data_IF_338385490535
#
_entry.id   IF_338385490535
#
_cell.length_a   1.000
_cell.length_b   1.000
_cell.length_c   1.000
_cell.angle_alpha   90.00
_cell.angle_beta   90.00
_cell.angle_gamma   90.00
#
_symmetry.space_group_name_H-M   'P 1'
#
loop_
_entity.id
_entity.type
_entity.pdbx_description
1 polymer ?
#
# COMPACT_ATOMS: atom_id res chain seq x y z
N UNK A 1 -9.30 12.18 6.69
CA UNK A 1 -9.89 12.16 5.52
C UNK A 1 -10.11 11.22 4.66
N UNK A 2 -11.27 10.66 4.30
CA UNK A 2 -11.17 8.88 3.51
C UNK A 2 -11.70 9.00 2.65
N UNK A 3 -10.57 7.99 2.22
CA UNK A 3 -10.20 8.03 0.51
C UNK A 3 -11.59 7.77 -0.65
N UNK A 4 -12.44 7.04 0.20
CA UNK A 4 -13.53 6.72 -0.62
C UNK A 4 -14.67 7.57 -1.25
N UNK A 5 -14.04 8.75 -1.45
CA UNK A 5 -14.14 10.16 -2.04
C UNK A 5 -13.47 9.99 -3.58
N UNK A 6 -12.17 9.77 -3.43
CA UNK A 6 -11.51 10.37 -4.84
C UNK A 6 -11.96 8.41 -5.51
N UNK A 7 -12.62 9.18 -6.52
CA UNK A 7 -12.95 8.18 -7.45
C UNK A 7 -11.39 7.16 -8.11
N UNK A 8 -11.89 6.41 -8.72
CA UNK A 8 -10.84 5.38 -9.32
C UNK A 8 -9.70 5.71 -10.02
N UNK A 9 -8.49 4.55 -10.38
CA UNK A 9 -7.50 5.35 -10.87
C UNK A 9 -7.91 5.66 -12.43
N UNK A 10 -7.29 6.96 -12.95
CA UNK A 10 -7.43 7.15 -14.27
C UNK A 10 -7.13 5.89 -14.97
N UNK A 11 -7.69 5.53 -16.19
CA UNK A 11 -7.69 4.33 -16.69
C UNK A 11 -7.20 4.48 -18.24
N UNK A 12 -6.31 5.85 -18.92
CA UNK A 12 -6.09 6.33 -19.81
C UNK A 12 -4.85 7.46 -19.69
N UNK A 13 -3.29 6.96 -19.00
CA UNK A 13 -2.76 7.29 -18.10
C UNK A 13 -1.86 7.74 -19.96
N UNK A 14 -1.67 6.67 -20.48
CA UNK A 14 -1.07 6.32 -22.00
C UNK A 14 -1.46 7.26 -22.70
N UNK A 15 -2.77 7.37 -23.36
CA UNK A 15 -3.23 8.12 -23.96
C UNK A 15 -2.99 9.22 -23.45
N UNK A 16 -3.30 10.29 -22.14
CA UNK A 16 -2.72 11.57 -21.80
C UNK A 16 -1.49 11.75 -22.03
N UNK A 17 -0.06 10.34 -21.65
CA UNK A 17 1.36 11.13 -21.57
C UNK A 17 1.70 11.41 -23.26
N UNK A 18 1.15 10.03 -24.04
CA UNK A 18 1.59 10.23 -25.65
C UNK A 18 0.87 11.73 -26.15
N UNK A 19 -0.56 12.43 -25.81
CA UNK A 19 -1.13 13.52 -25.98
C UNK A 19 -0.22 14.74 -25.79
N UNK A 20 0.12 14.72 -24.09
CA UNK A 20 1.13 15.77 -23.66
C UNK A 20 2.55 15.67 -24.57
N UNK A 21 3.37 14.43 -25.08
CA UNK A 21 4.33 14.81 -25.90
C UNK A 21 4.21 15.79 -26.59
N UNK A 22 3.35 15.73 -27.67
CA UNK A 22 2.90 16.74 -28.56
C UNK A 22 3.15 18.27 -28.45
N UNK A 23 3.29 18.72 -26.71
CA UNK A 23 3.02 20.04 -26.46
C UNK A 23 4.96 20.33 -26.36
N UNK A 24 5.17 21.59 -26.26
CA UNK A 24 6.68 21.84 -25.92
C UNK A 24 6.64 22.20 -24.11
N UNK A 25 7.78 21.33 -23.82
CA UNK A 25 8.26 21.82 -22.49
C UNK A 25 8.44 23.37 -22.04
N UNK A 26 8.14 22.88 -20.38
CA UNK A 26 8.10 24.81 -20.07
C UNK A 26 7.16 25.60 -20.22
N UNK A 27 6.32 25.49 -21.63
CA UNK A 27 5.70 26.61 -22.35
C UNK A 27 4.05 26.47 -21.58
N UNK A 28 3.02 26.95 -21.44
CA UNK A 28 1.96 27.11 -20.53
C UNK A 28 0.75 26.48 -22.03
N UNK A 29 0.02 25.62 -22.24
CA UNK A 29 -1.09 25.43 -22.54
C UNK A 29 -2.31 25.79 -21.95
N UNK A 30 -3.30 26.56 -22.34
CA UNK A 30 -4.30 26.77 -22.08
C UNK A 30 -5.55 25.63 -22.93
N UNK A 31 -6.00 25.39 -21.88
CA UNK A 31 -7.04 24.55 -22.14
C UNK A 31 -8.78 24.65 -22.41
N UNK A 32 -8.82 24.87 -23.68
CA UNK A 32 -10.09 24.88 -24.24
C UNK A 32 -11.13 23.91 -23.85
N UNK A 33 -12.49 24.16 -23.43
CA UNK A 33 -13.41 23.31 -23.59
C UNK A 33 -13.74 22.55 -25.57
N UNK A 34 -13.99 21.16 -24.63
CA UNK A 34 -14.67 20.52 -26.48
C UNK A 34 -13.10 19.59 -27.15
N UNK A 35 -11.68 20.36 -26.61
CA UNK A 35 -10.47 19.71 -26.71
C UNK A 35 -10.05 18.62 -26.60
N UNK A 36 -9.62 17.06 -26.75
CA UNK A 36 -9.01 16.05 -26.42
C UNK A 36 -8.16 16.09 -25.37
N UNK A 37 -7.47 17.03 -25.26
CA UNK A 37 -6.46 17.44 -24.08
C UNK A 37 -7.12 18.05 -22.85
N UNK A 38 -8.58 18.57 -22.67
CA UNK A 38 -9.68 18.92 -21.80
C UNK A 38 -10.43 17.67 -20.92
N UNK A 39 -10.78 16.73 -22.09
CA UNK A 39 -11.60 15.49 -21.40
C UNK A 39 -10.42 14.33 -20.64
N UNK A 40 -9.37 14.43 -21.79
CA UNK A 40 -8.15 13.41 -21.09
C UNK A 40 -7.59 13.98 -19.55
N UNK A 41 -8.00 15.11 -19.11
CA UNK A 41 -7.09 15.85 -18.19
C UNK A 41 -8.25 15.64 -16.94
N UNK A 42 -9.10 15.85 -17.25
CA UNK A 42 -10.70 15.68 -16.78
C UNK A 42 -11.00 14.21 -15.97
N UNK A 43 -10.38 13.13 -17.29
CA UNK A 43 -10.11 11.89 -16.02
C UNK A 43 -9.42 11.47 -14.94
N UNK A 44 -8.48 12.38 -15.16
CA UNK A 44 -7.20 12.52 -14.22
C UNK A 44 -7.60 13.20 -12.97
N UNK A 45 -8.57 13.76 -12.79
CA UNK A 45 -9.13 14.63 -11.24
C UNK A 45 -8.36 15.11 -10.61
N UNK A 46 -7.98 13.99 -9.61
CA UNK A 46 -7.38 14.80 -8.36
C UNK A 46 -6.23 14.30 -8.45
N UNK A 47 -5.48 13.30 -9.67
CA UNK A 47 -4.00 13.55 -9.78
C UNK A 47 -3.48 14.33 -10.37
N UNK A 48 -4.00 15.31 -10.99
CA UNK A 48 -3.39 15.97 -11.63
C UNK A 48 -2.78 16.83 -10.51
N UNK A 49 -3.37 17.39 -9.35
CA UNK A 49 -2.57 18.03 -8.31
C UNK A 49 -1.14 17.14 -7.52
N UNK A 50 -1.68 15.81 -7.36
CA UNK A 50 -0.62 14.88 -7.29
C UNK A 50 0.50 15.38 -7.75
N UNK A 51 0.63 15.09 -8.99
CA UNK A 51 1.83 15.27 -10.29
C UNK A 51 2.49 16.64 -10.39
N UNK A 52 0.92 17.17 -9.76
CA UNK A 52 1.84 18.93 -9.93
C UNK A 52 2.47 19.03 -8.39
N UNK A 53 2.30 18.45 -7.20
CA UNK A 53 3.54 18.67 -6.11
C UNK A 53 4.72 17.97 -6.38
N UNK A 54 4.95 17.13 -7.11
CA UNK A 54 6.12 16.32 -7.49
C UNK A 54 6.98 17.06 -9.07
N UNK A 55 6.10 18.09 -9.34
CA UNK A 55 6.77 19.37 -10.26
C UNK A 55 6.74 17.81 -11.99
N UNK A 56 5.84 17.19 -11.50
CA UNK A 56 6.19 16.27 -12.89
C UNK A 56 5.33 17.73 -14.24
N UNK A 57 4.33 18.22 -13.94
CA UNK A 57 3.52 19.04 -14.16
C UNK A 57 3.44 20.36 -13.47
N UNK A 58 2.83 21.58 -14.08
CA UNK A 58 1.98 22.80 -13.33
C UNK A 58 0.46 23.03 -13.92
N UNK A 59 0.01 22.66 -13.11
CA UNK A 59 -1.75 22.45 -13.66
C UNK A 59 -2.46 23.41 -12.80
N UNK A 60 -3.03 24.81 -13.38
CA UNK A 60 -4.43 25.19 -12.81
C UNK A 60 -5.42 24.83 -12.79
N UNK A 61 -6.03 24.81 -11.95
CA UNK A 61 -7.40 24.45 -11.86
C UNK A 61 -8.64 25.90 -11.64
N UNK A 62 -9.90 25.39 -12.12
CA UNK A 62 -10.62 26.21 -11.90
C UNK A 62 -11.92 25.56 -11.35
N UNK A 63 -12.60 26.01 -10.80
CA UNK A 63 -13.99 25.50 -10.03
C UNK A 63 -14.89 25.10 -11.59
N UNK A 64 -15.75 24.65 -11.45
CA UNK A 64 -16.60 24.08 -12.31
C UNK A 64 -17.67 24.73 -11.68
N UNK A 65 -19.01 25.27 -12.57
CA UNK A 65 -20.47 25.70 -12.17
C UNK A 65 -21.05 24.68 -11.65
N UNK A 66 -21.67 24.24 -10.38
CA UNK A 66 -21.93 23.37 -9.88
C UNK A 66 -23.32 22.72 -10.31
N UNK A 67 -23.19 21.89 -10.88
CA UNK A 67 -24.89 21.14 -11.11
C UNK A 67 -25.59 20.77 -9.42
N UNK A 68 -26.73 20.73 -9.38
CA UNK A 68 -27.49 20.70 -8.03
C UNK A 68 -27.19 19.36 -7.55
N UNK A 69 -26.86 18.17 -7.96
CA UNK A 69 -26.43 17.04 -7.87
C UNK A 69 -25.14 16.30 -7.16
N UNK A 70 -23.56 17.33 -7.11
CA UNK A 70 -22.74 16.51 -6.80
C UNK A 70 -22.18 17.02 -5.42
N UNK A 71 -22.21 15.94 -4.61
CA UNK A 71 -21.17 16.29 -3.67
C UNK A 71 -19.87 16.92 -3.63
N UNK A 72 -18.96 16.75 -4.11
CA UNK A 72 -17.60 16.54 -4.57
C UNK A 72 -16.95 17.93 -5.01
N UNK A 73 -16.35 18.94 -5.09
CA UNK A 73 -16.04 19.84 -5.30
C UNK A 73 -15.16 19.69 -6.48
N UNK A 74 -16.38 20.07 -8.07
CA UNK A 74 -15.64 19.80 -9.04
C UNK A 74 -14.80 21.08 -9.46
N UNK A 75 -13.66 20.78 -9.98
CA UNK A 75 -12.72 21.31 -10.41
C UNK A 75 -12.29 20.82 -11.65
N UNK A 76 -11.86 21.86 -12.61
CA UNK A 76 -10.60 21.81 -13.91
C UNK A 76 -9.98 22.22 -13.81
N UNK A 77 -8.94 21.84 -15.12
CA UNK A 77 -7.64 22.10 -15.73
C UNK A 77 -7.90 23.17 -16.98
N UNK A 78 -7.80 24.42 -16.19
CA UNK A 78 -7.75 25.53 -16.77
C UNK A 78 -6.36 25.40 -18.12
N UNK A 79 -5.16 25.30 -17.32
CA UNK A 79 -4.00 25.16 -18.21
C UNK A 79 -3.15 24.30 -17.52
N UNK A 80 -2.34 23.83 -18.23
CA UNK A 80 -1.07 22.52 -17.73
C UNK A 80 0.71 23.26 -18.16
N UNK A 81 1.57 23.11 -18.10
CA UNK A 81 2.85 23.15 -18.23
C UNK A 81 3.41 21.90 -17.86
N UNK A 82 4.43 21.78 -19.39
CA UNK A 82 4.61 20.18 -18.90
C UNK A 82 6.19 20.42 -18.28
N UNK A 83 6.63 20.11 -17.28
CA UNK A 83 8.14 20.31 -17.07
C UNK A 83 9.10 18.97 -17.94
N UNK A 84 10.39 19.65 -17.73
CA UNK A 84 11.52 18.77 -18.05
C UNK A 84 11.27 17.10 -17.27
N UNK A 85 10.99 17.42 -16.27
CA UNK A 85 10.92 15.93 -14.82
C UNK A 85 9.96 14.88 -15.73
N UNK A 86 8.56 15.29 -16.59
CA UNK A 86 7.87 14.79 -17.29
C UNK A 86 8.56 13.84 -18.32
N UNK A 87 9.13 14.57 -19.21
CA UNK A 87 9.49 13.89 -20.36
C UNK A 87 10.62 12.95 -20.25
N UNK A 88 11.48 13.04 -18.23
CA UNK A 88 12.41 12.14 -17.68
C UNK A 88 11.61 10.36 -17.58
N UNK A 89 10.50 11.27 -17.37
CA UNK A 89 9.86 10.07 -16.03
C UNK A 89 8.79 9.52 -16.81
N UNK A 90 8.07 10.19 -17.60
CA UNK A 90 6.93 9.56 -18.52
C UNK A 90 7.13 8.08 -18.88
N UNK A 91 8.31 7.66 -19.45
CA UNK A 91 8.37 5.84 -19.84
C UNK A 91 8.31 5.35 -18.51
N UNK A 92 9.08 5.58 -17.62
CA UNK A 92 8.88 5.06 -16.20
C UNK A 92 7.98 4.71 -15.44
N UNK A 93 7.23 5.82 -15.38
CA UNK A 93 5.90 6.56 -15.04
C UNK A 93 4.58 4.98 -15.64
N UNK A 94 4.62 5.09 -17.02
CA UNK A 94 4.19 4.55 -18.17
C UNK A 94 4.29 2.96 -17.53
N UNK A 95 5.30 2.58 -17.64
CA UNK A 95 5.55 1.11 -17.72
C UNK A 95 5.02 0.61 -16.01
N UNK A 96 5.21 1.54 -14.91
CA UNK A 96 4.79 1.02 -13.67
C UNK A 96 3.18 1.16 -13.43
N UNK A 97 2.84 1.83 -14.50
CA UNK A 97 0.95 2.24 -14.33
C UNK A 97 0.42 0.88 -15.17
N UNK A 98 1.09 0.56 -16.27
CA UNK A 98 0.66 -0.37 -17.02
C UNK A 98 1.20 -1.72 -17.06
N UNK A 99 1.37 -2.09 -16.15
CA UNK A 99 2.59 -3.73 -16.00
C UNK A 99 1.03 -4.63 -16.06
N UNK A 100 1.20 -5.31 -17.16
CA UNK A 100 0.29 -6.16 -17.52
C UNK A 100 -0.01 -7.27 -16.55
N UNK A 101 -1.21 -6.99 -15.70
CA UNK A 101 -1.47 -8.27 -15.03
C UNK A 101 -3.48 -8.43 -15.27
N UNK A 102 -3.80 -9.72 -15.49
CA UNK A 102 -5.40 -9.81 -15.30
C UNK A 102 -5.70 -9.87 -13.93
N UNK A 103 -5.75 -8.84 -13.17
CA UNK A 103 -5.69 -8.61 -11.51
C UNK A 103 -6.78 -6.86 -11.61
N UNK A 104 -7.87 -6.88 -11.20
CA UNK A 104 -8.49 -5.55 -10.80
C UNK A 104 -7.67 -4.66 -11.09
N UNK A 105 -7.83 -3.63 -12.12
CA UNK A 105 -7.39 -2.18 -12.65
C UNK A 105 -7.62 -1.51 -11.39
N UNK A 106 -7.70 -1.30 -10.20
CA UNK A 106 -7.64 -0.45 -9.13
C UNK A 106 -6.28 -0.26 -8.22
N UNK A 107 -5.50 -1.16 -8.52
CA UNK A 107 -4.36 -1.51 -7.61
C UNK A 107 -3.09 -1.54 -8.16
N UNK A 108 -2.89 -0.53 -9.75
CA UNK A 108 -1.74 -0.88 -10.29
C UNK A 108 -1.07 0.62 -9.72
N UNK A 109 -2.10 1.85 -10.15
CA UNK A 109 -1.71 2.91 -9.46
C UNK A 109 -0.97 3.26 -8.36
N UNK A 110 -1.95 2.80 -7.07
CA UNK A 110 -1.48 2.16 -6.17
C UNK A 110 -0.09 2.10 -5.17
N UNK A 111 0.51 1.23 -6.61
CA UNK A 111 2.02 0.76 -5.98
C UNK A 111 3.14 1.89 -6.33
N UNK A 112 3.16 2.57 -7.36
CA UNK A 112 3.66 4.02 -7.78
C UNK A 112 3.78 4.64 -6.41
N UNK A 113 2.28 4.69 -5.81
CA UNK A 113 1.90 5.64 -4.68
C UNK A 113 2.59 5.18 -3.32
N UNK A 114 2.61 3.78 -3.35
CA UNK A 114 2.78 3.04 -1.72
C UNK A 114 4.27 3.28 -1.36
N UNK A 115 5.15 2.94 -2.87
CA UNK A 115 6.49 3.13 -3.17
C UNK A 115 7.04 4.34 -2.87
N UNK A 116 6.29 5.39 -3.28
CA UNK A 116 6.31 7.01 -3.61
C UNK A 116 5.85 7.76 -1.23
N UNK A 117 5.47 7.26 -1.26
CA UNK A 117 4.46 7.62 -0.13
C UNK A 117 4.96 6.73 1.35
N UNK A 118 5.71 5.72 1.10
CA UNK A 118 6.49 5.02 2.16
C UNK A 118 5.60 4.04 2.64
N UNK A 119 4.13 3.87 2.29
CA UNK A 119 3.05 2.96 2.89
C UNK A 119 3.60 1.39 2.32
N UNK A 120 4.61 0.80 2.98
CA UNK A 120 5.00 -0.41 2.03
C UNK A 120 4.91 -1.56 2.93
N UNK A 121 3.48 -1.15 3.44
CA UNK A 121 3.44 -2.61 4.44
C UNK A 121 2.47 -3.30 3.89
N UNK A 122 1.89 -3.44 2.74
CA UNK A 122 0.46 -3.93 2.03
C UNK A 122 1.80 -4.79 0.83
N UNK A 123 2.97 -4.32 0.14
CA UNK A 123 3.63 -4.69 -1.11
C UNK A 123 4.40 -5.81 -0.83
N UNK A 124 4.89 -5.97 0.38
CA UNK A 124 5.84 -7.85 0.37
C UNK A 124 4.70 -8.96 0.26
N UNK A 125 3.59 -8.71 0.11
CA UNK A 125 3.13 -9.97 0.31
C UNK A 125 2.27 -9.86 -1.29
N UNK A 126 2.12 -8.76 -1.99
CA UNK A 126 1.73 -8.70 -3.31
C UNK A 126 2.97 -9.62 -4.33
N UNK A 127 4.16 -9.23 -4.04
CA UNK A 127 5.40 -10.00 -4.19
C UNK A 127 5.45 -11.04 -4.14
N UNK A 128 5.00 -11.90 -3.28
CA UNK A 128 4.98 -13.22 -2.63
C UNK A 128 3.60 -13.72 -3.50
N UNK A 129 2.57 -13.55 -3.92
CA UNK A 129 1.67 -13.88 -4.62
C UNK A 129 1.60 -13.94 -5.77
N UNK A 130 2.52 -12.94 -6.63
CA UNK A 130 3.01 -12.88 -8.43
C UNK A 130 4.73 -13.42 -8.23
N UNK A 131 5.09 -14.05 -7.44
CA UNK A 131 5.90 -15.23 -7.27
C UNK A 131 5.27 -17.12 -7.77
N UNK A 132 4.21 -16.93 -6.51
CA UNK A 132 3.83 -18.22 -6.73
C UNK A 132 3.03 -18.52 -8.03
N UNK A 133 2.53 -17.53 -8.93
CA UNK A 133 1.72 -17.33 -9.58
C UNK A 133 2.49 -17.65 -11.32
N UNK A 134 3.90 -17.39 -11.50
CA UNK A 134 5.02 -16.95 -12.13
C UNK A 134 5.32 -18.66 -12.02
N UNK A 135 4.94 -19.68 -13.16
CA UNK A 135 5.36 -20.59 -13.95
C UNK A 135 6.68 -20.37 -14.52
N UNK A 136 7.83 -21.09 -14.11
CA UNK A 136 8.92 -21.02 -14.63
C UNK A 136 9.09 -20.91 -16.29
N UNK A 137 9.01 -19.69 -16.47
CA UNK A 137 9.17 -19.67 -17.78
C UNK A 137 10.57 -18.48 -18.16
N UNK A 138 11.26 -18.21 -18.47
CA UNK A 138 12.68 -17.74 -18.65
C UNK A 138 11.65 -16.70 -19.51
N UNK A 139 12.03 -15.34 -18.94
CA UNK A 139 11.73 -14.03 -19.33
C UNK A 139 12.97 -13.18 -19.05
N UNK A 140 14.10 -13.23 -19.90
CA UNK A 140 15.76 -12.59 -19.89
C UNK A 140 15.16 -11.08 -20.06
N UNK A 141 14.26 -10.21 -19.26
CA UNK A 141 14.30 -9.00 -19.84
C UNK A 141 14.61 -8.80 -18.40
N UNK A 142 16.07 -7.32 -19.14
CA UNK A 142 16.13 -6.55 -17.99
C UNK A 142 14.96 -5.18 -17.58
N UNK A 143 13.95 -5.83 -17.13
CA UNK A 143 13.45 -4.89 -16.36
C UNK A 143 14.32 -4.18 -15.86
N UNK A 144 14.59 -2.39 -16.47
CA UNK A 144 14.96 -1.46 -16.14
C UNK A 144 13.95 -0.68 -14.69
N UNK A 145 14.53 -1.17 -13.53
CA UNK A 145 13.25 -0.18 -12.02
C UNK A 145 13.15 1.06 -12.07
N UNK A 146 11.98 1.48 -11.99
CA UNK A 146 12.04 2.72 -11.84
C UNK A 146 12.63 3.52 -10.92
N UNK A 147 12.97 2.78 -9.87
CA UNK A 147 14.04 3.13 -9.10
C UNK A 147 15.83 3.35 -9.88
N UNK A 148 15.86 2.92 -10.58
CA UNK A 148 17.34 2.58 -11.03
C UNK A 148 17.54 4.04 -12.45
N UNK A 149 16.10 4.50 -13.09
CA UNK A 149 16.06 5.67 -13.91
C UNK A 149 15.76 6.86 -13.11
N UNK A 150 15.12 7.22 -11.63
CA UNK A 150 14.87 8.00 -10.62
C UNK A 150 16.67 7.98 -10.22
N UNK A 151 17.33 7.26 -10.04
CA UNK A 151 18.18 7.69 -9.50
C UNK A 151 19.69 8.37 -10.28
N UNK A 152 19.41 8.46 -11.63
CA UNK A 152 19.94 9.34 -12.35
C UNK A 152 20.00 10.72 -12.52
N UNK A 153 18.17 11.05 -11.45
CA UNK A 153 17.83 12.43 -11.63
C UNK A 153 18.38 13.24 -10.20
N UNK A 154 18.55 12.43 -9.68
CA UNK A 154 18.69 13.00 -8.07
C UNK A 154 20.39 12.80 -7.68
N UNK A 155 21.66 13.91 -7.07
CA UNK A 155 22.52 13.30 -6.90
C UNK A 155 22.92 12.32 -5.83
N UNK A 156 23.63 11.26 -6.02
CA UNK A 156 23.63 10.05 -5.28
C UNK A 156 23.06 10.45 -3.81
N UNK A 157 24.03 11.56 -3.21
CA UNK A 157 23.78 12.09 -1.63
C UNK A 157 21.97 12.42 -1.55
N UNK A 158 21.19 12.69 -2.35
CA UNK A 158 19.37 13.11 -1.96
C UNK A 158 19.08 11.60 -1.76
N UNK A 159 19.25 10.49 -3.13
CA UNK A 159 18.84 9.50 -2.92
C UNK A 159 19.29 8.34 -1.83
N UNK A 160 20.45 8.90 -1.35
CA UNK A 160 20.64 8.10 0.40
C UNK A 160 19.87 8.19 1.12
N UNK A 161 18.98 9.34 1.27
CA UNK A 161 17.90 9.30 1.68
C UNK A 161 16.66 8.93 1.10
N UNK A 162 16.08 7.54 0.19
CA UNK A 162 14.92 6.94 0.12
C UNK A 162 14.83 7.42 2.03
N UNK A 163 13.08 7.45 1.69
CA UNK A 163 12.42 7.44 3.46
C UNK A 163 12.95 5.24 3.36
N UNK A 164 13.91 4.84 3.71
CA UNK A 164 14.20 3.50 4.47
C UNK A 164 13.09 3.17 4.25
N UNK A 165 12.20 2.22 3.80
CA UNK A 165 11.32 1.42 4.20
C UNK A 165 11.57 0.64 5.52
N UNK A 166 10.55 1.50 6.45
CA UNK A 166 10.50 1.13 8.16
C UNK A 166 11.36 -0.04 7.82
N UNK A 167 12.47 0.07 8.65
CA UNK A 167 13.58 -1.42 8.12
C UNK A 167 12.72 -3.06 8.78
N UNK A 168 12.80 -3.87 7.95
CA UNK A 168 12.24 -4.78 7.87
C UNK A 168 13.28 -5.22 8.71
N UNK A 169 13.35 -5.11 9.71
CA UNK A 169 14.31 -5.03 11.02
C UNK A 169 13.72 -6.33 11.45
N UNK A 170 13.75 -7.79 11.57
CA UNK A 170 13.94 -8.90 11.87
C UNK A 170 14.12 -8.47 13.60
N UNK A 171 13.41 -8.81 14.18
CA UNK A 171 13.79 -8.61 16.25
C UNK A 171 13.39 -9.85 16.60
N UNK A 172 15.06 -10.41 16.33
CA UNK A 172 15.09 -11.85 17.70
C UNK A 172 14.70 -11.79 18.42
N UNK A 173 13.94 -12.81 18.84
CA UNK A 173 13.58 -12.80 20.13
C UNK A 173 12.53 -13.46 20.47
N UNK A 174 12.18 -13.34 22.30
CA UNK A 174 11.16 -13.79 22.57
C UNK A 174 10.13 -13.27 22.93
N UNK A 175 8.86 -12.99 22.79
CA UNK A 175 7.87 -12.14 23.03
C UNK A 175 6.45 -12.84 23.73
N UNK A 176 6.30 -12.01 24.74
CA UNK A 176 5.56 -12.47 25.44
C UNK A 176 4.20 -11.51 25.39
N UNK A 177 3.14 -12.04 25.17
CA UNK A 177 2.12 -11.46 24.90
C UNK A 177 0.73 -11.43 26.31
N UNK A 178 0.21 -10.71 26.58
CA UNK A 178 -1.48 -11.12 26.94
C UNK A 178 -2.13 -10.86 26.20
N UNK A 179 -3.16 -12.32 26.05
CA UNK A 179 -4.37 -12.36 25.41
C UNK A 179 -5.57 -12.30 26.40
N UNK A 180 -6.57 -10.87 26.04
CA UNK A 180 -7.77 -10.96 26.81
C UNK A 180 -8.86 -11.03 25.94
N UNK A 181 -9.49 -11.86 26.13
CA UNK A 181 -11.13 -12.17 25.93
C UNK A 181 -11.98 -10.96 26.55
N UNK A 182 -11.73 -10.89 27.79
CA UNK A 182 -12.63 -10.10 28.76
C UNK A 182 -11.90 -9.92 29.72
N UNK A 183 -12.95 -8.68 30.75
CA UNK A 183 -12.38 -8.27 31.97
C UNK A 183 -12.09 -9.68 33.08
N UNK A 184 -12.53 -10.46 33.13
CA UNK A 184 -11.97 -11.48 33.87
C UNK A 184 -11.60 -12.96 32.95
N UNK A 185 -10.74 -12.80 31.85
CA UNK A 185 -10.21 -13.89 31.06
C UNK A 185 -9.28 -13.33 30.69
N UNK A 186 -8.11 -13.49 30.47
CA UNK A 186 -6.66 -13.43 30.33
C UNK A 186 -5.76 -14.28 30.33
N UNK A 187 -5.32 -14.76 29.03
CA UNK A 187 -4.05 -15.70 28.94
C UNK A 187 -2.86 -15.08 28.71
N UNK A 188 -1.44 -15.76 28.68
CA UNK A 188 -0.13 -15.24 28.94
C UNK A 188 0.24 -16.11 28.01
N UNK A 189 0.81 -15.73 26.30
CA UNK A 189 1.56 -16.49 25.57
C UNK A 189 2.84 -15.80 25.07
N UNK A 190 3.78 -16.59 25.22
CA UNK A 190 5.17 -16.60 24.89
C UNK A 190 5.42 -17.34 23.43
N UNK A 191 5.92 -16.52 22.09
CA UNK A 191 6.33 -16.69 21.53
C UNK A 191 7.51 -16.58 20.85
N UNK A 192 8.32 -17.19 20.03
CA UNK A 192 9.78 -16.97 19.24
C UNK A 192 9.52 -15.77 18.52
N UNK A 193 10.15 -15.15 17.92
CA UNK A 193 10.15 -13.91 16.48
C UNK A 193 10.18 -15.06 15.84
N UNK A 194 10.36 -16.25 15.66
CA UNK A 194 10.66 -17.59 14.24
C UNK A 194 8.89 -17.89 14.20
N UNK A 195 8.08 -17.56 14.86
CA UNK A 195 6.87 -18.38 15.07
C UNK A 195 5.68 -17.61 14.18
N UNK A 196 4.74 -17.97 13.34
CA UNK A 196 3.79 -17.21 12.86
C UNK A 196 3.07 -16.62 13.52
N UNK A 197 2.31 -15.68 13.03
CA UNK A 197 0.86 -14.97 13.36
C UNK A 197 -0.56 -16.52 13.52
N UNK A 198 -0.23 -17.31 12.32
CA UNK A 198 -0.67 -18.77 12.24
C UNK A 198 -0.17 -19.69 13.80
N UNK A 199 1.07 -19.84 14.20
CA UNK A 199 1.33 -20.22 14.96
C UNK A 199 0.43 -19.47 16.41
N UNK A 200 0.54 -18.21 16.59
CA UNK A 200 -0.16 -17.32 17.19
C UNK A 200 -1.68 -17.60 17.78
N UNK A 201 -2.41 -18.31 16.44
CA UNK A 201 -3.47 -18.04 16.49
C UNK A 201 -3.90 -19.51 17.12
N UNK A 202 -3.15 -20.93 16.66
CA UNK A 202 -2.95 -22.43 17.75
C UNK A 202 -2.50 -22.18 19.44
N UNK A 203 -1.42 -20.88 19.29
CA UNK A 203 -1.82 -21.11 20.57
C UNK A 203 -2.86 -20.54 21.38
N UNK A 204 -3.75 -19.38 20.84
CA UNK A 204 -5.08 -18.98 21.47
C UNK A 204 -6.20 -19.92 21.69
N UNK A 205 -6.46 -20.93 20.53
CA UNK A 205 -7.57 -21.32 20.13
C UNK A 205 -6.96 -22.28 21.36
N UNK A 206 -6.11 -22.99 21.62
CA UNK A 206 -5.55 -23.76 22.66
C UNK A 206 -5.83 -23.32 24.16
N UNK A 207 -5.25 -22.22 24.14
CA UNK A 207 -5.32 -21.47 25.54
C UNK A 207 -6.64 -21.32 26.22
N UNK A 208 -7.52 -20.87 25.43
CA UNK A 208 -8.67 -20.51 25.34
C UNK A 208 -10.12 -22.14 25.19
N UNK A 209 -9.13 -22.86 24.70
CA UNK A 209 -10.51 -24.11 24.74
C UNK A 209 -11.43 -23.79 23.30
N UNK A 210 -10.85 -23.47 22.50
CA UNK A 210 -11.43 -23.00 21.18
C UNK A 210 -11.48 -24.14 20.23
N UNK A 211 -12.48 -24.30 19.23
CA UNK A 211 -12.35 -25.05 17.82
C UNK A 211 -12.06 -23.64 16.91
N UNK A 212 -10.90 -24.83 16.19
CA UNK A 212 -10.82 -24.03 14.85
C UNK A 212 -11.71 -24.29 13.36
N UNK A 213 -12.73 -24.03 13.73
CA UNK A 213 -13.39 -24.38 12.83
C UNK A 213 -14.36 -23.26 11.98
N UNK A 214 -13.35 -21.73 12.50
CA UNK A 214 -14.27 -20.65 11.51
C UNK A 214 -12.78 -19.55 11.08
N UNK A 215 -13.57 -18.48 10.51
CA UNK A 215 -12.53 -17.93 9.74
C UNK A 215 -11.89 -16.27 10.66
N UNK A 216 -10.93 -15.62 10.68
CA UNK A 216 -10.28 -15.09 11.92
C UNK A 216 -9.55 -14.30 11.06
N UNK A 217 -9.00 -13.17 11.84
CA UNK A 217 -7.81 -12.03 11.67
C UNK A 217 -7.08 -11.37 12.77
N UNK A 218 -6.03 -11.52 12.28
CA UNK A 218 -5.35 -9.88 13.35
C UNK A 218 -5.11 -8.63 12.95
N UNK A 219 -5.95 -7.30 13.65
CA UNK A 219 -6.13 -6.32 13.24
C UNK A 219 -4.75 -5.61 13.72
N UNK A 220 -3.83 -5.37 13.27
CA UNK A 220 -2.74 -4.70 14.01
C UNK A 220 -2.43 -3.39 14.19
N UNK A 221 -3.79 -2.60 14.04
CA UNK A 221 -3.54 -1.40 14.25
C UNK A 221 -4.59 -1.12 15.45
N UNK A 222 -5.29 -2.29 16.16
CA UNK A 222 -5.95 -2.19 17.32
C UNK A 222 -7.57 -1.90 16.44
N UNK A 223 -7.89 -2.09 15.52
CA UNK A 223 -8.74 -1.15 14.51
C UNK A 223 -9.67 -2.48 13.64
N UNK A 224 -11.05 -3.56 14.36
CA UNK A 224 -11.68 -4.24 14.15
C UNK A 224 -12.23 -3.80 12.18
N UNK A 225 -12.13 -4.26 11.45
CA UNK A 225 -12.02 -3.91 10.02
C UNK A 225 -11.43 -3.21 9.29
N UNK A 226 -10.46 -2.83 9.85
CA UNK A 226 -9.05 -2.12 9.40
C UNK A 226 -8.56 -2.90 8.22
N UNK A 227 -7.39 -2.33 7.18
CA UNK A 227 -6.83 -3.01 5.81
C UNK A 227 -5.54 -3.44 6.56
N UNK A 228 -5.55 -3.12 8.08
CA UNK A 228 -3.91 -3.14 8.54
C UNK A 228 -4.42 -4.40 9.42
N UNK A 229 -4.66 -5.88 8.66
CA UNK A 229 -4.92 -6.86 8.95
C UNK A 229 -3.99 -8.12 8.51
N UNK A 230 -3.63 -9.11 8.93
CA UNK A 230 -3.34 -10.69 8.38
C UNK A 230 -4.73 -11.58 8.25
N UNK A 231 -5.27 -11.88 7.43
CA UNK A 231 -6.27 -13.03 7.59
C UNK A 231 -5.93 -14.56 7.73
N UNK A 232 -6.96 -15.14 7.90
CA UNK A 232 -7.10 -16.94 7.98
C UNK A 232 -6.75 -17.09 6.34
N UNK A 233 -5.69 -18.27 6.60
CA UNK A 233 -5.09 -18.93 5.16
C UNK A 233 -6.59 -19.28 4.14
N UNK A 234 -7.70 -19.21 4.92
CA UNK A 234 -8.62 -20.22 4.17
C UNK A 234 -9.55 -18.50 3.78
N UNK A 235 -9.16 -17.28 4.00
CA UNK A 235 -10.39 -16.29 3.72
C UNK A 235 -9.42 -15.67 2.05
N UNK A 236 -10.24 -15.42 0.87
CA UNK A 236 -10.52 -14.78 -0.26
C UNK A 236 -9.25 -14.45 -0.55
N UNK A 237 -8.88 -12.98 0.64
CA UNK A 237 -7.29 -12.49 0.41
C UNK A 237 -6.49 -12.25 1.53
N UNK A 238 -5.43 -12.08 0.64
CA UNK A 238 -4.32 -11.79 1.95
C UNK A 238 -4.11 -10.39 2.41
N UNK A 239 -3.33 -10.31 3.10
CA UNK A 239 -2.31 -11.03 3.62
C UNK A 239 -2.65 -11.90 4.37
N UNK A 240 -1.47 -13.11 4.15
CA UNK A 240 -2.15 -14.35 5.46
C UNK A 240 -1.09 -14.24 6.54
N UNK A 241 -2.02 -15.10 7.49
CA UNK A 241 -1.48 -15.20 9.04
C UNK A 241 0.18 -16.33 8.61
N UNK A 242 -0.34 -16.78 7.96
CA UNK A 242 0.85 -18.14 7.75
C UNK A 242 2.07 -17.98 6.76
N UNK A 243 2.00 -16.53 6.45
CA UNK A 243 2.97 -15.58 5.74
C UNK A 243 4.32 -14.88 6.62
N UNK A 244 3.36 -14.44 7.63
CA UNK A 244 4.63 -13.72 8.54
C UNK A 244 4.98 -14.03 9.80
N UNK A 245 6.32 -13.75 9.98
CA UNK A 245 6.55 -14.26 11.65
C UNK A 245 6.56 -12.99 12.46
N UNK A 246 6.30 -13.15 13.64
CA UNK A 246 6.88 -12.42 15.31
C UNK A 246 7.35 -11.65 14.97
N UNK A 247 8.66 -11.70 14.48
CA UNK A 247 10.06 -10.72 14.31
C UNK A 247 9.62 -9.68 13.41
N UNK A 248 9.14 -10.14 12.09
CA UNK A 248 8.57 -8.75 10.56
C UNK A 248 7.97 -8.32 11.65
N UNK A 249 7.22 -8.40 12.81
CA UNK A 249 5.53 -7.39 12.85
C UNK A 249 6.22 -6.24 13.57
N UNK A 250 7.63 -5.54 13.45
CA UNK A 250 7.81 -4.62 14.12
C UNK A 250 7.28 -4.09 15.39
N UNK A 251 7.09 -5.07 16.40
CA UNK A 251 6.19 -4.86 17.50
C UNK A 251 7.32 -4.21 18.39
N UNK A 252 6.48 -3.70 19.39
CA UNK A 252 6.98 -2.67 20.70
C UNK A 252 5.98 -3.21 21.88
N UNK A 253 6.87 -2.99 22.66
CA UNK A 253 6.43 -3.33 24.51
C UNK A 253 5.37 -2.03 24.40
N UNK A 254 3.96 -2.47 24.93
CA UNK A 254 3.41 -1.94 25.30
C UNK A 254 2.17 -1.75 24.05
N UNK A 255 2.29 -2.07 22.91
CA UNK A 255 1.77 -2.17 21.72
C UNK A 255 0.51 -3.22 22.35
N UNK A 256 -0.66 -2.55 21.73
CA UNK A 256 -1.87 -3.68 21.46
C UNK A 256 -2.71 -3.84 20.00
N UNK A 257 -2.83 -4.50 19.89
CA UNK A 257 -3.57 -5.21 18.70
C UNK A 257 -4.81 -6.37 19.03
N UNK A 258 -5.27 -6.19 18.10
CA UNK A 258 -7.02 -7.13 18.28
C UNK A 258 -6.29 -8.56 16.99
N UNK A 259 -6.93 -9.59 18.12
CA UNK A 259 -7.32 -10.62 17.12
C UNK A 259 -8.87 -11.01 17.15
N UNK A 260 -9.49 -11.32 15.90
CA UNK A 260 -10.50 -11.07 15.82
C UNK A 260 -10.92 -12.49 15.31
N UNK A 261 -11.82 -13.76 16.01
CA UNK A 261 -12.07 -15.44 15.97
C UNK A 261 -13.43 -15.28 15.75
N UNK A 262 -14.01 -16.14 14.68
CA UNK A 262 -15.24 -16.20 14.22
C UNK A 262 -16.29 -15.00 13.90
N UNK A 263 -16.24 -14.40 12.42
CA UNK A 263 -16.92 -13.35 11.62
C UNK A 263 -17.85 -13.19 12.16
N UNK A 264 -18.73 -14.58 12.38
CA UNK A 264 -20.28 -14.35 12.51
C UNK A 264 -20.82 -14.18 13.89
N UNK A 265 -19.82 -14.45 15.03
CA UNK A 265 -20.42 -14.39 16.51
C UNK A 265 -19.28 -13.22 17.26
N UNK A 266 -18.28 -12.43 16.06
CA UNK A 266 -17.32 -11.67 16.16
C UNK A 266 -16.90 -11.43 17.83
N UNK A 267 -16.12 -12.68 17.72
CA UNK A 267 -15.41 -12.88 18.95
C UNK A 267 -13.79 -12.06 19.36
N UNK A 268 -13.76 -11.52 19.78
CA UNK A 268 -12.81 -10.32 19.99
C UNK A 268 -11.65 -10.90 21.31
N UNK A 269 -10.63 -10.72 20.92
CA UNK A 269 -9.26 -10.60 21.87
C UNK A 269 -8.18 -9.31 21.78
N UNK A 270 -8.03 -8.69 23.00
CA UNK A 270 -7.09 -7.51 22.80
C UNK A 270 -5.93 -8.25 23.66
N UNK A 271 -5.16 -8.07 22.37
CA UNK A 271 -3.34 -8.65 22.40
C UNK A 271 -2.35 -7.67 22.92
N UNK A 272 -1.71 -7.49 23.89
CA UNK A 272 -0.93 -6.55 24.25
C UNK A 272 0.47 -7.34 24.35
N UNK A 273 1.43 -6.46 23.85
CA UNK A 273 2.74 -7.20 24.07
C UNK A 273 2.99 -6.68 24.85
N UNK A 274 3.64 -7.67 26.16
CA UNK A 274 4.08 -7.41 27.68
C UNK A 274 5.50 -7.13 27.28
N UNK A 275 6.50 -7.86 26.77
CA UNK A 275 7.99 -8.02 26.83
C UNK A 275 8.01 -8.60 25.35
N UNK A 276 9.27 -8.15 25.02
CA UNK A 276 10.30 -8.68 24.74
C UNK A 276 11.52 -8.12 24.88
N UNK A 277 12.10 -9.96 24.69
CA UNK A 277 13.57 -10.11 25.31
C UNK A 277 14.08 -10.78 24.03
N UNK A 278 14.63 -9.55 23.33
CA UNK A 278 16.43 -9.68 22.26
C UNK A 278 17.31 -11.31 23.01
N UNK A 279 17.41 -11.91 21.79
CA UNK A 279 18.13 -12.76 21.77
C UNK A 279 19.84 -11.68 21.07
N UNK A 280 20.60 -11.39 22.21
CA UNK A 280 21.56 -10.87 21.22
C UNK A 280 22.83 -12.00 21.02
N UNK A 281 22.81 -12.18 19.36
CA UNK A 281 23.87 -12.53 18.96
C UNK A 281 25.38 -12.06 19.50
N UNK A 282 25.50 -12.42 20.60
CA UNK A 282 27.32 -11.92 20.77
C UNK A 282 28.39 -12.19 19.35
N UNK A 283 28.78 -10.95 18.90
CA UNK A 283 29.70 -10.82 18.16
C UNK A 283 31.11 -10.97 18.59
#
# INVERSE_FOLDING_TARGET
MQWSEYGGAPTNIDILFEHLEKYPINKKINIKKKQTLYYLLDNFRHFLNFFHYFGIWEVKLQEKKADASSITANYRASSIVITPLFALLKDALYDTWNMDSEVDHWIEGLELFSVLLGESNELGNLKQILSEQRSDNEINDEEVSFFSRLQSLFPPEDLSKSYVSREDNYVAGRYLFKVTLNKRCSKTVELSSTNTLLDFHNCIQQAFELNDDHLYAFYMDNNKFSRRCYNSPMDNYGPFVHEVVIGMLNLYKGQSFLYLFNFGDEIEFNIDVLKIENVEFGV
#
